data_IF_786195802310
#
_entry.id   IF_786195802310
#
_cell.length_a   1.000
_cell.length_b   1.000
_cell.length_c   1.000
_cell.angle_alpha   90.00
_cell.angle_beta   90.00
_cell.angle_gamma   90.00
#
_symmetry.space_group_name_H-M   'P 1'
#
loop_
_entity.id
_entity.type
_entity.pdbx_description
1 polymer ?
#
# COMPACT_ATOMS: atom_id res chain seq x y z
N UNK A 1 10.92 26.34 -4.52
CA UNK A 1 9.43 26.45 -4.63
C UNK A 1 8.75 25.68 -3.26
N UNK A 2 8.11 26.77 -2.46
CA UNK A 2 7.40 25.77 -1.54
C UNK A 2 5.98 25.32 -2.02
N UNK A 3 5.60 24.35 -1.96
CA UNK A 3 4.19 23.14 -2.43
C UNK A 3 3.66 23.94 -1.80
N UNK A 4 2.23 24.16 -2.40
CA UNK A 4 1.40 24.90 -2.05
C UNK A 4 0.07 24.20 -1.72
N UNK A 5 0.49 24.30 0.31
CA UNK A 5 -0.48 23.60 1.06
C UNK A 5 -2.12 23.72 0.75
N UNK A 6 -2.19 24.88 0.30
CA UNK A 6 -3.87 24.54 0.03
C UNK A 6 -4.45 23.50 -0.96
N UNK A 7 -3.93 23.19 -1.84
CA UNK A 7 -3.75 21.90 -2.61
C UNK A 7 -3.99 20.45 -1.53
N UNK A 8 -3.32 20.51 -0.41
CA UNK A 8 -3.04 19.57 0.69
C UNK A 8 -4.24 19.25 1.39
N UNK A 9 -5.12 20.68 1.58
CA UNK A 9 -6.44 20.47 2.54
C UNK A 9 -7.03 19.07 2.13
N UNK A 10 -7.03 18.43 0.67
CA UNK A 10 -7.54 17.61 -0.49
C UNK A 10 -7.09 16.55 0.14
N UNK A 11 -5.84 16.65 0.25
CA UNK A 11 -5.53 15.17 0.33
C UNK A 11 -5.39 14.49 2.05
N UNK A 12 -6.16 13.27 1.71
CA UNK A 12 -6.21 12.15 3.09
C UNK A 12 -4.62 12.38 3.89
N UNK A 13 -4.95 12.75 5.16
CA UNK A 13 -3.63 12.98 6.03
C UNK A 13 -3.20 11.08 5.87
N UNK A 14 -3.78 10.82 5.96
CA UNK A 14 -3.25 9.25 5.77
C UNK A 14 -2.19 8.65 4.99
N UNK A 15 -1.95 9.54 3.95
CA UNK A 15 -0.95 9.95 2.76
C UNK A 15 0.21 10.08 3.81
N UNK A 16 -0.28 11.12 4.75
CA UNK A 16 1.22 12.05 5.39
C UNK A 16 1.73 11.43 6.15
N UNK A 17 0.73 10.30 6.73
CA UNK A 17 1.30 9.20 7.91
C UNK A 17 2.24 8.53 7.54
N UNK A 18 2.47 8.02 6.26
CA UNK A 18 3.05 6.69 5.53
C UNK A 18 4.03 7.47 4.58
N UNK A 19 4.05 8.66 4.26
CA UNK A 19 5.09 9.27 3.72
C UNK A 19 6.01 9.52 5.27
N UNK A 20 5.65 9.89 6.25
CA UNK A 20 6.46 10.40 7.40
C UNK A 20 7.23 9.44 7.76
N UNK A 21 6.02 8.43 8.03
CA UNK A 21 6.60 6.46 8.39
C UNK A 21 7.66 6.06 7.70
N UNK A 22 8.07 6.69 6.58
CA UNK A 22 9.23 6.01 5.82
C UNK A 22 10.35 7.01 5.92
N UNK A 23 10.20 8.48 6.09
CA UNK A 23 11.30 9.35 5.98
C UNK A 23 11.55 8.71 7.57
N UNK A 24 10.87 9.11 8.64
CA UNK A 24 11.36 8.65 10.03
C UNK A 24 12.51 7.31 10.23
N UNK A 25 11.86 6.60 9.07
CA UNK A 25 12.19 5.19 8.91
C UNK A 25 13.74 4.99 8.63
N UNK A 26 13.92 6.35 7.46
CA UNK A 26 15.15 6.52 6.71
C UNK A 26 16.44 7.08 7.33
N UNK A 27 15.55 7.92 8.58
CA UNK A 27 16.84 8.48 9.41
C UNK A 27 17.82 7.70 10.12
N UNK A 28 17.21 6.63 10.23
CA UNK A 28 17.81 5.71 11.87
C UNK A 28 19.11 4.41 11.21
N UNK A 29 20.03 4.48 12.25
CA UNK A 29 20.97 3.35 12.09
C UNK A 29 21.13 2.48 11.31
N UNK A 30 20.00 1.76 11.37
CA UNK A 30 19.42 0.36 10.94
C UNK A 30 18.09 0.33 10.59
N UNK A 31 17.83 1.14 9.23
CA UNK A 31 16.41 1.01 8.71
C UNK A 31 16.03 0.17 7.89
N UNK A 32 14.59 -0.44 8.22
CA UNK A 32 13.72 -1.48 7.53
C UNK A 32 13.72 -1.38 5.93
N UNK A 33 13.62 0.00 5.13
CA UNK A 33 13.87 0.38 4.43
C UNK A 33 14.56 1.96 3.96
N UNK A 34 15.11 2.72 2.98
CA UNK A 34 15.40 3.66 2.64
C UNK A 34 14.67 4.63 2.05
N UNK A 35 14.16 5.31 2.03
CA UNK A 35 13.03 6.24 1.28
C UNK A 35 13.34 7.49 0.78
N UNK A 36 14.35 8.03 0.54
CA UNK A 36 14.68 9.63 0.49
C UNK A 36 14.07 9.97 -0.33
N UNK A 37 12.85 9.70 -0.95
CA UNK A 37 12.28 10.43 -2.08
C UNK A 37 11.35 11.07 -0.68
N UNK A 38 10.74 9.93 -0.01
CA UNK A 38 9.88 10.80 1.15
C UNK A 38 10.69 11.31 2.12
N UNK A 39 11.93 11.69 2.64
CA UNK A 39 12.86 12.67 2.95
C UNK A 39 12.24 13.92 2.37
N UNK A 40 13.22 13.88 1.32
CA UNK A 40 12.96 15.30 0.40
C UNK A 40 11.33 15.59 0.38
N UNK A 41 9.78 14.93 0.29
CA UNK A 41 8.57 15.12 0.17
C UNK A 41 8.27 16.31 1.22
N UNK A 42 8.74 15.19 2.68
CA UNK A 42 8.36 16.06 4.47
C UNK A 42 9.08 17.28 4.19
N UNK A 43 10.52 17.93 3.75
CA UNK A 43 11.16 18.95 3.49
C UNK A 43 10.01 20.22 3.04
N UNK A 44 9.24 19.53 2.09
CA UNK A 44 8.84 20.54 1.30
C UNK A 44 7.12 21.09 1.43
N UNK A 45 6.59 20.02 2.49
CA UNK A 45 4.97 20.39 3.23
C UNK A 45 4.98 20.67 4.12
N UNK A 46 4.67 21.75 4.12
CA UNK A 46 4.42 22.66 5.13
C UNK A 46 3.05 21.97 6.01
N UNK A 47 3.38 21.11 6.68
CA UNK A 47 2.21 20.27 8.06
C UNK A 47 2.96 20.03 9.29
N UNK A 48 2.61 19.81 10.37
CA UNK A 48 3.38 19.78 11.86
C UNK A 48 3.00 18.01 11.73
N UNK A 49 4.40 17.32 11.24
CA UNK A 49 4.41 16.17 11.33
C UNK A 49 4.72 15.61 12.91
N UNK A 50 4.70 16.63 13.85
CA UNK A 50 5.70 16.46 15.39
C UNK A 50 4.40 15.55 16.10
N UNK A 51 2.93 15.76 15.44
CA UNK A 51 1.61 15.30 15.40
C UNK A 51 2.15 13.62 15.87
N UNK A 52 2.88 13.19 14.83
CA UNK A 52 2.70 11.45 14.97
C UNK A 52 3.51 10.87 15.86
N UNK A 53 4.67 11.58 16.21
CA UNK A 53 6.35 11.22 16.87
C UNK A 53 6.03 10.01 17.95
N UNK A 54 4.53 10.18 18.80
CA UNK A 54 4.15 9.43 19.11
C UNK A 54 3.09 7.86 18.60
N UNK A 55 2.91 7.92 17.36
CA UNK A 55 2.32 6.84 16.66
C UNK A 55 3.33 5.38 16.24
N UNK A 56 3.76 5.00 17.11
CA UNK A 56 4.75 3.88 17.30
C UNK A 56 4.93 3.02 16.19
N UNK A 57 3.32 2.29 16.36
CA UNK A 57 2.86 1.24 16.30
C UNK A 57 2.34 1.35 14.36
N UNK A 58 1.55 2.43 14.29
CA UNK A 58 1.62 2.72 12.65
C UNK A 58 3.06 3.07 12.11
N UNK A 59 4.09 3.71 12.24
CA UNK A 59 5.40 3.69 11.97
C UNK A 59 6.29 2.43 11.56
N UNK A 60 6.22 1.51 12.76
CA UNK A 60 6.60 0.35 12.34
C UNK A 60 5.93 -0.58 11.28
N UNK A 61 4.21 -0.68 11.21
CA UNK A 61 3.19 -1.05 10.50
C UNK A 61 3.55 -0.87 8.91
N UNK A 62 3.44 0.34 8.47
CA UNK A 62 3.54 1.08 7.38
C UNK A 62 5.20 0.39 6.75
N UNK A 63 6.64 0.73 7.42
CA UNK A 63 7.74 0.56 7.03
C UNK A 63 7.89 -1.24 6.89
N UNK A 64 6.92 -1.85 8.00
CA UNK A 64 7.20 -3.17 7.32
C UNK A 64 6.40 -4.10 5.80
N UNK A 65 5.60 -3.25 6.22
CA UNK A 65 4.49 -3.15 4.66
C UNK A 65 5.01 -3.32 3.67
N UNK A 66 5.78 -1.97 3.43
CA UNK A 66 6.35 -1.28 2.62
C UNK A 66 7.41 -2.08 2.41
N UNK A 67 8.52 -2.64 3.60
CA UNK A 67 9.24 -3.35 2.62
C UNK A 67 9.06 -4.81 2.03
N UNK A 68 8.06 -5.25 2.97
CA UNK A 68 7.81 -6.44 2.02
C UNK A 68 7.10 -6.78 0.98
N UNK A 69 6.39 -5.82 0.82
CA UNK A 69 5.98 -5.65 -0.71
C UNK A 69 6.74 -5.21 -2.03
N UNK A 70 8.04 -4.26 -1.22
CA UNK A 70 9.42 -3.86 -2.06
C UNK A 70 9.95 -5.28 -2.53
N UNK A 71 10.63 -6.18 -1.30
CA UNK A 71 10.82 -7.70 -1.61
C UNK A 71 10.23 -8.78 -2.52
N UNK A 72 8.70 -8.81 -2.77
CA UNK A 72 7.89 -9.35 -3.47
C UNK A 72 7.73 -8.97 -4.89
N UNK A 73 7.85 -7.59 -5.20
CA UNK A 73 8.08 -6.79 -6.54
C UNK A 73 8.95 -7.10 -7.01
N UNK A 74 9.97 -6.67 -6.37
CA UNK A 74 11.37 -7.30 -6.74
C UNK A 74 11.77 -8.68 -7.20
N UNK A 75 10.92 -9.30 -6.30
CA UNK A 75 11.36 -11.25 -6.25
C UNK A 75 10.14 -11.33 -7.79
N UNK A 76 9.23 -10.76 -8.35
CA UNK A 76 8.49 -10.93 -9.04
C UNK A 76 8.96 -10.24 -10.31
N UNK A 77 9.48 -9.21 -10.03
CA UNK A 77 10.30 -8.65 -11.69
C UNK A 77 11.56 -9.56 -11.81
N UNK A 78 12.33 -10.18 -10.75
CA UNK A 78 13.24 -10.92 -11.11
C UNK A 78 13.11 -12.50 -12.17
N UNK A 79 12.22 -12.64 -11.74
CA UNK A 79 11.08 -13.93 -12.13
C UNK A 79 10.98 -13.13 -13.64
N UNK A 80 10.56 -12.19 -13.92
CA UNK A 80 9.45 -11.94 -15.38
C UNK A 80 10.04 -10.47 -15.40
N UNK A 81 11.34 -10.59 -16.17
CA UNK A 81 12.13 -8.97 -16.41
C UNK A 81 11.25 -8.12 -17.38
N UNK A 82 10.67 -8.60 -18.48
CA UNK A 82 9.49 -7.91 -19.20
C UNK A 82 8.20 -7.86 -18.78
N UNK A 83 8.10 -8.02 -17.26
CA UNK A 83 6.87 -7.43 -16.59
C UNK A 83 6.11 -5.98 -16.64
N UNK A 84 4.48 -5.96 -16.49
CA UNK A 84 4.26 -4.64 -16.46
C UNK A 84 3.78 -4.71 -15.25
N UNK A 85 3.90 -3.62 -14.22
CA UNK A 85 3.57 -3.31 -12.84
C UNK A 85 2.77 -1.90 -13.12
N UNK A 86 1.53 -2.17 -12.04
CA UNK A 86 0.87 -1.40 -11.62
C UNK A 86 0.50 -1.38 -10.37
N UNK A 87 0.66 0.12 -9.72
CA UNK A 87 0.29 0.42 -8.22
C UNK A 87 -0.91 0.93 -8.63
N UNK A 88 -1.94 0.72 -7.64
CA UNK A 88 -3.40 0.90 -7.35
C UNK A 88 -3.59 1.76 -6.32
N UNK A 89 -3.94 3.62 -6.29
CA UNK A 89 -4.21 4.46 -5.16
C UNK A 89 -2.04 4.08 -4.84
N UNK A 90 -1.30 4.64 -5.53
CA UNK A 90 0.23 5.46 -5.39
C UNK A 90 0.73 6.55 -4.09
N UNK A 91 -0.53 7.26 -4.50
CA UNK A 91 -0.13 8.17 -3.83
C UNK A 91 1.06 8.96 -3.53
N UNK A 92 2.01 9.29 -2.61
CA UNK A 92 3.35 9.28 -2.48
C UNK A 92 4.25 8.78 -2.37
N UNK A 93 3.98 7.10 -2.70
CA UNK A 93 4.70 6.55 -2.71
C UNK A 93 6.08 6.57 -3.33
N UNK A 94 7.16 5.91 -3.07
CA UNK A 94 8.32 6.56 -4.23
C UNK A 94 8.96 4.83 -4.24
N UNK A 95 8.12 3.59 -4.54
CA UNK A 95 8.33 2.55 -5.23
C UNK A 95 9.33 2.03 -5.77
N UNK A 96 9.03 2.59 -7.20
CA UNK A 96 9.63 2.61 -8.23
C UNK A 96 10.88 3.25 -8.09
N UNK A 97 11.33 4.56 -7.66
CA UNK A 97 12.63 4.77 -7.74
C UNK A 97 12.83 4.16 -6.22
N UNK A 98 12.50 3.62 -5.56
CA UNK A 98 13.17 2.99 -4.08
C UNK A 98 14.00 1.67 -4.66
N UNK A 99 12.98 1.40 -5.99
CA UNK A 99 13.48 -0.49 -6.24
C UNK A 99 14.77 0.01 -7.16
N UNK A 100 14.96 1.47 -7.43
CA UNK A 100 16.39 1.67 -8.70
C UNK A 100 15.77 1.83 -9.44
N UNK A 101 14.46 2.51 -9.99
CA UNK A 101 13.54 2.75 -11.21
C UNK A 101 13.65 1.11 -12.44
N UNK A 102 13.14 -0.17 -11.82
CA UNK A 102 13.61 -0.72 -12.56
C UNK A 102 12.89 -1.27 -14.45
N UNK A 103 13.91 -1.49 -15.17
CA UNK A 103 13.99 -1.69 -16.31
C UNK A 103 12.97 -2.68 -16.74
N UNK A 104 11.83 -2.73 -16.86
CA UNK A 104 10.87 -3.41 -16.88
C UNK A 104 10.42 -3.09 -18.53
N UNK A 105 8.65 -3.91 -18.51
CA UNK A 105 8.23 -3.57 -19.57
C UNK A 105 7.62 -1.61 -19.40
N UNK A 106 7.08 -2.20 -18.81
CA UNK A 106 6.21 -0.65 -17.67
C UNK A 106 5.99 -0.61 -16.61
N UNK A 107 5.84 0.49 -15.87
CA UNK A 107 5.47 0.63 -14.30
C UNK A 107 4.51 2.22 -14.63
N UNK A 108 3.24 1.72 -14.16
CA UNK A 108 1.96 2.63 -13.89
C UNK A 108 1.83 2.90 -12.86
N UNK A 109 1.42 3.88 -12.14
CA UNK A 109 1.25 4.07 -10.39
C UNK A 109 -0.03 5.50 -11.33
N UNK A 110 -1.61 4.83 -10.29
CA UNK A 110 -2.65 5.13 -10.57
C UNK A 110 -3.13 5.48 -9.35
N UNK A 111 -3.37 6.97 -9.39
CA UNK A 111 -4.30 7.37 -7.88
C UNK A 111 -5.15 8.40 -8.68
N UNK A 112 -6.04 9.30 -7.64
CA UNK A 112 -7.10 10.12 -8.25
C UNK A 112 -6.62 11.25 -8.90
N UNK A 113 -6.91 12.12 -9.72
CA UNK A 113 -6.59 12.83 -10.17
C UNK A 113 -5.82 14.24 -9.67
N UNK A 114 -6.58 14.11 -7.92
CA UNK A 114 -5.88 15.47 -7.25
C UNK A 114 -4.40 14.35 -6.69
N UNK A 115 -4.78 13.39 -6.57
CA UNK A 115 -3.47 13.06 -6.02
C UNK A 115 -2.31 12.89 -7.00
N UNK A 116 -2.67 12.30 -8.10
CA UNK A 116 -1.56 12.40 -9.07
C UNK A 116 -1.01 14.20 -9.43
N UNK A 117 -1.92 15.05 -9.26
CA UNK A 117 -1.40 16.43 -9.75
C UNK A 117 -0.40 16.90 -8.27
N UNK A 118 -0.74 16.00 -7.27
CA UNK A 118 0.30 16.30 -6.02
C UNK A 118 1.56 15.48 -6.41
N UNK A 119 1.66 14.02 -7.12
CA UNK A 119 2.33 13.12 -7.40
C UNK A 119 3.65 14.14 -8.38
N UNK A 120 3.00 14.62 -9.44
CA UNK A 120 3.58 15.08 -10.32
C UNK A 120 4.43 16.09 -10.19
N UNK A 121 4.18 16.91 -8.80
CA UNK A 121 4.99 17.91 -8.20
C UNK A 121 6.54 17.56 -7.82
N UNK A 122 6.58 15.99 -7.55
CA UNK A 122 7.93 15.68 -6.90
C UNK A 122 8.34 14.19 -7.66
N UNK A 123 7.62 13.79 -8.81
CA UNK A 123 8.19 12.40 -9.38
C UNK A 123 7.66 12.74 -11.04
N UNK A 124 8.78 12.55 -12.03
CA UNK A 124 9.35 12.72 -13.29
C UNK A 124 8.36 11.41 -13.87
N UNK A 125 7.17 11.53 -15.23
CA UNK A 125 6.91 10.25 -16.29
C UNK A 125 7.99 10.05 -16.47
N UNK A 126 8.40 9.04 -17.79
CA UNK A 126 8.93 8.53 -18.17
C UNK A 126 8.55 7.30 -19.30
N UNK A 127 9.40 7.35 -20.75
CA UNK A 127 8.95 6.51 -21.49
C UNK A 127 8.20 5.14 -20.91
N UNK A 128 8.75 4.60 -19.71
CA UNK A 128 8.37 3.43 -19.36
C UNK A 128 7.88 3.30 -17.66
N UNK A 129 7.74 4.54 -17.37
CA UNK A 129 6.85 5.02 -16.02
C UNK A 129 5.43 6.26 -16.33
N UNK A 130 4.71 6.03 -16.12
CA UNK A 130 3.27 6.59 -16.52
C UNK A 130 2.36 6.85 -15.18
N UNK A 131 2.23 8.23 -15.13
CA UNK A 131 0.84 7.79 -13.67
C UNK A 131 -0.37 8.10 -14.68
N UNK A 132 -1.23 7.50 -14.22
CA UNK A 132 -3.06 7.32 -14.40
C UNK A 132 -3.95 7.97 -13.67
N UNK A 133 -4.60 9.73 -14.16
CA UNK A 133 -5.38 10.17 -13.28
C UNK A 133 -6.80 9.17 -13.40
N UNK A 134 -6.88 8.03 -12.21
CA UNK A 134 -7.83 7.37 -12.59
C UNK A 134 -8.60 6.77 -11.36
N UNK A 135 -9.80 6.42 -11.03
CA UNK A 135 -10.59 5.71 -10.19
C UNK A 135 -9.59 3.99 -9.93
N UNK A 136 -9.79 3.23 -9.23
CA UNK A 136 -9.00 2.14 -9.34
C UNK A 136 -10.40 1.36 -9.76
N UNK A 137 -11.64 1.86 -9.63
CA UNK A 137 -12.95 1.59 -9.95
C UNK A 137 -13.13 1.37 -11.52
N UNK A 138 -12.16 2.86 -12.11
CA UNK A 138 -12.54 2.86 -13.56
C UNK A 138 -11.63 2.12 -14.34
N UNK A 139 -11.80 0.41 -14.54
CA UNK A 139 -11.12 -0.23 -15.14
C UNK A 139 -10.37 0.03 -16.77
N UNK A 140 -10.87 1.24 -17.02
CA UNK A 140 -10.05 1.63 -18.35
C UNK A 140 -8.50 1.32 -18.25
N UNK A 141 -7.92 1.39 -17.30
CA UNK A 141 -6.37 0.83 -16.63
C UNK A 141 -6.00 -0.21 -17.02
N UNK A 142 -6.95 -1.45 -16.94
CA UNK A 142 -7.11 -2.90 -17.20
C UNK A 142 -6.73 -2.89 -18.65
N UNK A 143 -7.26 -1.99 -19.71
CA UNK A 143 -6.88 -2.10 -20.94
C UNK A 143 -5.68 -1.79 -21.22
N UNK A 144 -5.16 -0.89 -20.56
CA UNK A 144 -4.11 -0.11 -20.82
C UNK A 144 -2.82 -1.17 -20.34
N UNK A 145 -3.16 -1.45 -19.52
CA UNK A 145 -2.48 -3.36 -18.86
C UNK A 145 -1.69 -4.14 -19.86
N UNK A 146 -3.20 -4.49 -20.30
CA UNK A 146 -3.11 -5.90 -21.13
C UNK A 146 -2.53 -5.73 -22.94
N UNK A 147 -2.51 -4.59 -22.77
CA UNK A 147 -2.26 -4.08 -24.56
C UNK A 147 -0.74 -4.43 -24.42
N UNK A 148 0.16 -4.76 -23.04
CA UNK A 148 1.32 -5.18 -23.63
C UNK A 148 1.26 -6.26 -23.02
N UNK A 149 0.48 -7.26 -23.07
CA UNK A 149 0.69 -8.70 -23.52
C UNK A 149 1.99 -9.66 -22.54
N UNK A 150 1.84 -8.87 -21.29
CA UNK A 150 3.28 -9.42 -20.76
C UNK A 150 2.71 -9.72 -19.15
N UNK A 151 3.83 -10.46 -18.16
CA UNK A 151 3.04 -10.66 -16.93
C UNK A 151 2.62 -9.32 -16.08
N UNK A 152 1.78 -9.45 -15.53
CA UNK A 152 1.42 -8.29 -15.01
C UNK A 152 1.51 -8.42 -13.23
N UNK A 153 1.82 -7.65 -12.54
CA UNK A 153 1.96 -7.31 -11.02
C UNK A 153 0.77 -6.23 -10.67
N UNK A 154 0.07 -6.52 -9.98
CA UNK A 154 -0.85 -5.27 -9.26
C UNK A 154 -0.60 -5.22 -7.89
N UNK A 155 -0.70 -3.99 -7.31
CA UNK A 155 -0.19 -3.53 -6.52
C UNK A 155 -1.26 -3.05 -5.02
N UNK A 156 -1.62 -3.26 -4.88
CA UNK A 156 -2.67 -2.14 -4.15
C UNK A 156 -2.59 -2.27 -2.89
N UNK A 157 -1.28 -1.05 -2.15
CA UNK A 157 -1.44 -0.39 -0.58
C UNK A 157 -1.36 -0.05 0.25
N UNK A 158 -2.31 -0.05 0.97
CA UNK A 158 -3.44 1.07 1.87
C UNK A 158 -4.58 1.46 1.57
N UNK A 159 -5.16 0.44 0.35
CA UNK A 159 -6.36 0.88 -0.23
C UNK A 159 -7.46 0.44 -0.35
N UNK A 160 -7.57 -0.81 -0.31
CA UNK A 160 -8.31 -1.83 0.01
C UNK A 160 -10.02 -1.93 1.51
N UNK A 161 -8.84 -1.61 2.26
CA UNK A 161 -9.60 -1.71 3.72
C UNK A 161 -10.82 -0.65 3.54
N UNK A 162 -10.75 0.50 2.69
CA UNK A 162 -11.59 1.39 2.87
C UNK A 162 -12.97 1.11 1.93
N UNK A 163 -13.00 0.09 1.84
CA UNK A 163 -14.18 -0.35 0.40
C UNK A 163 -15.03 -1.64 1.06
N UNK A 164 -15.99 -1.86 1.22
CA UNK A 164 -16.78 -2.44 1.38
C UNK A 164 -16.36 -3.91 0.96
N UNK A 165 -16.90 -5.00 1.90
CA UNK A 165 -16.38 -6.71 1.22
C UNK A 165 -16.60 -6.93 -0.31
N UNK A 166 -17.90 -6.71 -0.47
CA UNK A 166 -19.24 -6.50 -2.14
C UNK A 166 -18.09 -5.85 -2.85
N UNK A 167 -17.38 -4.13 -2.64
CA UNK A 167 -16.90 -3.66 -3.72
C UNK A 167 -15.75 -4.12 -3.80
N UNK A 168 -14.90 -4.78 -2.74
CA UNK A 168 -13.47 -5.49 -2.94
C UNK A 168 -13.61 -7.15 -3.85
N UNK A 169 -15.00 -7.60 -3.43
CA UNK A 169 -15.36 -8.99 -4.29
C UNK A 169 -15.62 -8.29 -5.32
N UNK A 170 -16.48 -7.34 -6.13
CA UNK A 170 -16.69 -7.01 -7.34
C UNK A 170 -15.30 -6.44 -8.21
N UNK A 171 -14.24 -6.04 -7.67
CA UNK A 171 -13.01 -5.86 -7.82
C UNK A 171 -12.14 -6.94 -8.42
N UNK A 172 -12.15 -8.09 -7.57
CA UNK A 172 -11.63 -9.26 -7.92
C UNK A 172 -12.10 -10.04 -8.87
N UNK A 173 -13.34 -10.12 -8.75
CA UNK A 173 -14.32 -10.71 -10.01
C UNK A 173 -13.94 -9.99 -11.38
N UNK A 174 -13.71 -8.63 -11.25
CA UNK A 174 -13.26 -7.92 -12.51
C UNK A 174 -12.01 -8.66 -12.79
N UNK A 175 -11.08 -8.10 -12.21
CA UNK A 175 -9.38 -8.97 -12.39
C UNK A 175 -9.67 -10.17 -12.82
N UNK A 176 -10.37 -11.28 -12.60
CA UNK A 176 -10.75 -12.43 -12.90
C UNK A 176 -11.39 -12.68 -14.21
N UNK A 177 -11.93 -11.64 -14.30
CA UNK A 177 -12.92 -12.04 -16.11
C UNK A 177 -11.68 -11.40 -16.91
N UNK A 178 -10.89 -10.66 -16.44
CA UNK A 178 -9.95 -9.61 -17.49
C UNK A 178 -9.33 -10.10 -17.94
N UNK A 179 -8.05 -10.43 -16.60
CA UNK A 179 -7.13 -11.37 -16.61
C UNK A 179 -7.09 -13.02 -17.53
N UNK A 180 -5.99 -13.41 -17.76
CA UNK A 180 -6.05 -15.12 -17.77
C UNK A 180 -5.15 -15.27 -16.67
N UNK A 181 -3.97 -14.14 -16.49
CA UNK A 181 -2.77 -14.48 -15.28
C UNK A 181 -2.67 -13.02 -15.03
N UNK A 182 -2.39 -12.86 -13.71
CA UNK A 182 -2.01 -12.07 -13.47
C UNK A 182 -1.85 -12.39 -11.58
N UNK A 183 -0.93 -11.73 -11.35
CA UNK A 183 -0.40 -11.48 -9.63
C UNK A 183 -1.12 -10.28 -8.63
N UNK A 184 -1.37 -10.30 -7.98
CA UNK A 184 -2.33 -9.31 -6.85
C UNK A 184 -1.48 -9.33 -6.29
N UNK A 185 -0.49 -8.08 -5.25
CA UNK A 185 -0.43 -7.99 -4.28
C UNK A 185 -0.73 -6.91 -3.33
N UNK A 186 -1.18 -6.90 -1.70
CA UNK A 186 -1.90 -5.56 -1.58
C UNK A 186 -1.96 -6.09 0.39
N UNK A 187 -2.44 -5.26 0.82
CA UNK A 187 -2.09 -5.50 2.37
C UNK A 187 -3.42 -5.57 2.99
N UNK A 188 -3.85 -6.21 4.06
CA UNK A 188 -4.67 -6.82 4.52
C UNK A 188 -4.54 -6.55 5.99
N UNK A 189 -5.76 -5.26 6.66
CA UNK A 189 -6.10 -4.74 7.72
C UNK A 189 -6.52 -6.13 8.87
N UNK A 190 -5.76 -5.71 10.18
CA UNK A 190 -6.08 -6.71 11.27
C UNK A 190 -7.50 -6.40 11.29
N UNK A 191 -8.21 -7.74 11.15
CA UNK A 191 -9.99 -7.87 11.49
C UNK A 191 -10.21 -7.18 12.47
N UNK A 192 -9.58 -6.77 13.85
CA UNK A 192 -9.95 -6.37 15.01
C UNK A 192 -10.60 -4.86 14.54
N UNK A 193 -9.69 -3.87 13.74
CA UNK A 193 -9.80 -2.76 13.26
C UNK A 193 -10.87 -2.45 12.27
N UNK A 194 -11.63 -3.16 11.75
CA UNK A 194 -13.11 -3.03 10.75
C UNK A 194 -14.20 -2.29 11.73
N UNK A 195 -14.65 -1.22 10.88
CA UNK A 195 -15.56 -0.01 12.05
C UNK A 195 -14.66 0.10 13.03
N UNK A 196 -13.37 0.44 13.53
CA UNK A 196 -13.07 1.06 14.57
C UNK A 196 -11.58 1.96 14.52
N UNK A 197 -11.68 2.44 13.62
CA UNK A 197 -10.70 3.24 12.80
C UNK A 197 -10.33 4.27 14.27
N UNK A 198 -11.12 4.66 14.81
CA UNK A 198 -10.62 5.11 16.39
C UNK A 198 -9.81 4.61 17.05
N UNK A 199 -10.02 3.85 16.61
CA UNK A 199 -8.59 2.44 17.30
C UNK A 199 -7.33 2.62 17.19
N UNK A 200 -7.50 2.88 15.67
CA UNK A 200 -5.77 3.16 15.19
C UNK A 200 -5.15 4.43 15.30
N UNK A 201 -3.90 3.96 16.07
CA UNK A 201 -3.13 5.09 16.67
C UNK A 201 -2.82 6.50 16.03
N UNK A 202 -2.41 6.02 14.42
CA UNK A 202 -2.34 7.30 14.24
C UNK A 202 -3.33 8.02 13.51
N UNK A 203 -4.97 7.11 13.16
CA UNK A 203 -5.78 8.14 12.71
C UNK A 203 -6.34 9.25 13.83
N UNK A 204 -5.66 8.79 15.46
CA UNK A 204 -6.78 9.36 16.25
C UNK A 204 -5.38 10.96 16.39
N UNK A 205 -5.34 10.92 15.62
CA UNK A 205 -4.10 11.92 15.78
C UNK A 205 -4.40 13.36 14.71
N UNK A 206 -5.42 13.00 14.44
CA UNK A 206 -5.37 13.51 12.66
C UNK A 206 -6.56 14.38 12.94
N UNK A 207 -6.46 15.98 12.68
CA UNK A 207 -7.35 17.20 12.77
C UNK A 207 -8.94 17.33 11.99
N UNK A 208 -9.75 16.94 12.41
CA UNK A 208 -10.51 17.58 12.20
C UNK A 208 -11.61 17.10 10.96
N UNK A 209 -11.63 16.02 10.65
CA UNK A 209 -12.76 15.00 9.53
C UNK A 209 -13.01 13.44 10.26
N UNK A 210 -14.13 13.13 10.18
CA UNK A 210 -14.32 11.77 10.33
C UNK A 210 -13.33 11.00 9.56
N UNK A 211 -12.78 10.03 10.82
CA UNK A 211 -11.89 9.39 10.03
C UNK A 211 -12.08 8.14 9.53
N UNK A 212 -11.39 7.71 7.94
CA UNK A 212 -11.29 7.09 6.93
C UNK A 212 -11.83 6.05 8.09
N UNK A 213 -13.22 5.59 7.29
CA UNK A 213 -13.64 4.19 7.95
C UNK A 213 -12.99 3.34 7.24
N UNK A 214 -12.75 2.22 8.30
CA UNK A 214 -12.01 0.82 7.85
C UNK A 214 -13.24 0.06 7.42
N UNK A 215 -13.53 -0.80 6.22
CA UNK A 215 -14.62 -1.26 6.19
C UNK A 215 -14.54 -2.92 5.82
N UNK A 216 -13.04 -3.44 5.69
CA UNK A 216 -12.97 -4.16 4.99
C UNK A 216 -11.74 -4.88 5.93
N UNK A 217 -11.52 -6.52 6.13
CA UNK A 217 -10.87 -7.07 6.23
C UNK A 217 -11.12 -8.63 5.80
N UNK A 218 -10.63 -9.87 5.94
CA UNK A 218 -10.66 -11.72 5.85
C UNK A 218 -10.49 -11.69 7.43
N UNK A 219 -10.91 -12.44 8.04
CA UNK A 219 -10.72 -13.46 9.41
C UNK A 219 -9.26 -14.21 8.77
N UNK A 220 -10.05 -14.74 7.48
CA UNK A 220 -9.13 -15.98 6.57
C UNK A 220 -8.80 -15.33 5.26
N UNK A 221 -7.85 -15.74 5.11
CA UNK A 221 -7.22 -14.92 3.85
C UNK A 221 -7.88 -15.98 2.26
N UNK A 222 -7.38 -17.27 2.89
CA UNK A 222 -8.30 -18.03 2.04
C UNK A 222 -9.74 -18.33 1.61
N UNK A 223 -10.42 -17.74 2.37
CA UNK A 223 -11.88 -17.63 2.27
C UNK A 223 -12.09 -16.71 1.18
N UNK A 224 -10.93 -15.89 0.43
CA UNK A 224 -11.22 -15.47 -1.05
C UNK A 224 -10.94 -16.28 -2.13
N UNK A 225 -10.21 -16.98 -1.87
CA UNK A 225 -10.67 -17.99 -2.73
C UNK A 225 -11.90 -18.57 -3.37
N UNK A 226 -12.75 -18.85 -2.30
CA UNK A 226 -14.82 -19.31 -3.13
C UNK A 226 -15.21 -18.23 -3.39
N UNK A 227 -14.69 -16.44 -3.50
CA UNK A 227 -15.27 -15.63 -4.46
C UNK A 227 -14.68 -16.09 -5.93
N UNK A 228 -13.97 -16.76 -6.55
CA UNK A 228 -14.09 -17.06 -7.54
C UNK A 228 -12.89 -17.95 -7.92
N UNK A 229 -12.92 -19.09 -8.94
CA UNK A 229 -11.91 -20.46 -8.93
C UNK A 229 -10.87 -19.99 -9.54
N UNK A 230 -10.83 -18.52 -10.04
CA UNK A 230 -9.51 -18.36 -10.53
C UNK A 230 -8.50 -17.65 -9.31
N UNK A 231 -8.95 -17.76 -8.19
CA UNK A 231 -8.66 -16.66 -6.85
C UNK A 231 -7.63 -18.15 -6.39
N UNK A 232 -5.70 -17.81 -5.95
CA UNK A 232 -5.34 -18.70 -5.59
C UNK A 232 -4.44 -17.92 -3.99
N UNK A 233 -4.39 -18.23 -3.18
CA UNK A 233 -4.09 -17.58 -2.47
C UNK A 233 -2.24 -18.56 -2.36
N UNK A 234 -1.42 -17.51 -2.55
CA UNK A 234 0.14 -17.95 -2.95
C UNK A 234 0.92 -17.93 -1.79
N UNK A 235 0.84 -16.12 -1.11
CA UNK A 235 1.63 -15.92 -0.02
C UNK A 235 0.74 -15.30 1.19
N UNK A 236 0.80 -15.40 1.71
CA UNK A 236 1.03 -14.56 3.27
C UNK A 236 1.43 -14.67 3.91
N UNK A 237 1.98 -12.97 4.26
CA UNK A 237 2.84 -12.68 5.85
C UNK A 237 2.61 -11.98 6.43
N UNK A 238 2.35 -12.33 7.88
CA UNK A 238 2.32 -11.95 9.22
C UNK A 238 2.97 -11.05 9.32
N UNK A 239 2.57 -9.69 9.56
CA UNK A 239 3.68 -8.42 9.73
C UNK A 239 4.09 -8.39 10.91
N UNK A 240 3.74 -9.23 12.28
CA UNK A 240 4.67 -9.35 13.38
C UNK A 240 5.00 -10.40 13.39
N UNK A 241 5.78 -10.84 12.23
CA UNK A 241 6.55 -11.81 12.37
C UNK A 241 7.79 -11.15 11.88
N UNK A 242 7.82 -10.27 11.20
CA UNK A 242 9.07 -9.42 10.75
C UNK A 242 9.71 -8.20 12.02
N UNK A 243 10.92 -8.16 11.85
CA UNK A 243 11.45 -7.39 12.76
C UNK A 243 10.68 -6.88 14.21
N UNK A 244 10.70 -8.30 14.96
CA UNK A 244 9.57 -8.40 16.37
C UNK A 244 10.44 -7.13 17.25
N UNK A 245 11.51 -7.45 17.19
CA UNK A 245 12.69 -6.26 18.22
C UNK A 245 11.53 -4.36 18.12
N UNK A 246 11.58 -4.28 17.04
CA UNK A 246 11.18 -2.75 17.19
C UNK A 246 9.96 -2.84 17.47
N UNK A 247 8.71 -3.82 17.54
CA UNK A 247 7.71 -3.97 18.44
C UNK A 247 7.80 -3.54 19.99
N UNK A 248 6.41 -2.72 20.45
CA UNK A 248 6.88 -2.72 21.85
C UNK A 248 6.89 -3.98 22.64
N UNK A 249 7.77 -4.37 23.46
CA UNK A 249 7.30 -5.45 24.26
C UNK A 249 5.76 -5.78 24.50
N UNK A 250 4.87 -5.21 25.09
CA UNK A 250 3.66 -5.57 25.46
C UNK A 250 3.24 -5.93 24.06
N UNK A 251 3.20 -5.41 23.28
CA UNK A 251 2.51 -6.20 21.63
C UNK A 251 3.33 -7.66 20.76
N UNK A 252 4.77 -7.34 21.40
CA UNK A 252 5.63 -8.81 20.97
C UNK A 252 4.99 -9.98 21.92
N UNK A 253 4.52 -9.77 23.42
CA UNK A 253 3.72 -10.84 24.26
C UNK A 253 2.60 -10.69 23.66
N UNK A 254 1.57 -9.97 22.74
CA UNK A 254 0.12 -10.24 22.51
C UNK A 254 0.17 -11.07 21.37
N UNK A 255 1.24 -10.69 20.59
CA UNK A 255 1.09 -11.75 19.61
C UNK A 255 1.73 -13.54 19.53
N UNK A 256 2.50 -13.86 20.71
CA UNK A 256 2.16 -14.88 20.94
C UNK A 256 1.06 -15.77 21.39
N UNK A 257 -0.06 -14.92 21.86
CA UNK A 257 -1.33 -15.39 22.02
C UNK A 257 -1.93 -15.66 20.37
N UNK A 258 -2.28 -16.96 19.89
CA UNK A 258 -3.11 -17.50 19.07
C UNK A 258 -4.64 -16.27 18.46
N UNK A 259 -5.25 -16.30 19.55
CA UNK A 259 -6.30 -15.14 19.12
C UNK A 259 -5.07 -13.49 19.03
N UNK A 260 -4.37 -13.08 19.74
CA UNK A 260 -4.12 -12.06 19.52
C UNK A 260 -3.23 -11.75 17.99
N UNK A 261 -2.22 -12.76 18.02
CA UNK A 261 -1.96 -13.03 16.29
C UNK A 261 -3.14 -12.92 15.47
N UNK A 262 -4.10 -13.68 15.46
CA UNK A 262 -4.95 -13.85 14.39
C UNK A 262 -5.62 -12.46 14.10
N UNK A 263 -5.82 -12.03 14.95
CA UNK A 263 -7.02 -10.49 15.11
C UNK A 263 -6.38 -9.55 14.98
N UNK A 264 -5.32 -9.47 15.23
CA UNK A 264 -4.67 -8.34 15.70
C UNK A 264 -3.64 -7.52 14.59
N UNK A 265 -3.18 -8.87 13.63
CA UNK A 265 -2.13 -9.04 12.95
C UNK A 265 -2.89 -8.21 10.96
N UNK A 266 -1.76 -7.50 11.20
CA UNK A 266 -2.07 -7.00 9.85
C UNK A 266 -1.06 -7.88 8.81
N UNK A 267 -1.32 -8.41 7.19
CA UNK A 267 -1.01 -9.04 6.77
C UNK A 267 -0.48 -8.67 5.12
N UNK A 268 0.27 -9.36 4.70
CA UNK A 268 0.64 -9.03 2.89
C UNK A 268 0.24 -10.21 2.18
N UNK A 269 -0.89 -10.03 1.38
CA UNK A 269 -1.08 -11.12 0.64
C UNK A 269 -0.74 -11.08 -0.54
N UNK A 270 -0.60 -12.36 -1.22
CA UNK A 270 -0.11 -12.21 -2.83
C UNK A 270 -1.28 -13.08 -3.12
N UNK A 271 -1.99 -12.82 -4.10
CA UNK A 271 -2.91 -13.35 -4.83
C UNK A 271 -2.65 -13.82 -6.64
N UNK A 272 -2.69 -14.98 -6.76
CA UNK A 272 -2.39 -15.68 -8.24
C UNK A 272 -4.02 -15.53 -8.93
N UNK A 273 -4.11 -14.99 -10.03
CA UNK A 273 -5.18 -15.22 -10.86
C UNK A 273 -4.84 -16.29 -12.06
N UNK A 274 -5.54 -17.13 -11.98
CA UNK A 274 -5.20 -18.04 -13.14
C UNK A 274 -6.23 -19.56 -13.13
#
# INVERSE_FOLDING_TARGET
>A
MSVNTESLSKIPETMLITLWAKATETGKPSPLLRDEKAVEIIGHINYDFSKFKKVVMSQIGVCIRASLIDNETSGFIAQHPDAVVIQLGAGLDARYERLGCPDITHWYELDLPESIALRRQFFTESPKHTFLELSLFDYQWIEIVKAHQKPVLIIVEGVLMYFSREEVQVFFDKLCTEFKEATVLFDMLAPMLVNKASKHDALRTMDGGAPAEFKWSEKHTRDMEQWNPKIHLDKEYFMSDYDQKRFPLIARLMYKIPYCYKYLNQRIVRIGIH
#
